data_IF_303076050788
#
_entry.id   IF_303076050788
#
_cell.length_a   1.000
_cell.length_b   1.000
_cell.length_c   1.000
_cell.angle_alpha   90.00
_cell.angle_beta   90.00
_cell.angle_gamma   90.00
#
_symmetry.space_group_name_H-M   'P 1'
#
loop_
_entity.id
_entity.type
_entity.pdbx_description
1 polymer ?
#
# COMPACT_ATOMS: atom_id res chain seq x y z
N UNK A 1 2.37 15.33 -13.21
CA UNK A 1 3.11 16.35 -13.32
C UNK A 1 4.65 15.89 -13.05
N UNK A 2 5.96 17.21 -13.16
CA UNK A 2 7.36 16.92 -12.88
C UNK A 2 7.23 17.30 -11.58
N UNK A 3 8.16 16.97 -10.63
CA UNK A 3 8.21 17.29 -9.16
C UNK A 3 9.24 18.72 -9.87
N UNK A 4 9.28 20.05 -9.00
CA UNK A 4 10.14 21.11 -9.20
C UNK A 4 11.34 21.07 -9.29
N UNK A 5 12.00 21.12 -10.20
CA UNK A 5 13.50 21.13 -10.55
C UNK A 5 14.11 20.01 -11.47
N UNK A 6 12.92 19.50 -11.94
CA UNK A 6 13.00 18.28 -13.28
C UNK A 6 13.44 18.90 -14.29
N UNK A 7 14.97 18.22 -15.04
CA UNK A 7 15.28 18.20 -16.36
C UNK A 7 15.10 17.16 -17.16
N UNK A 8 14.97 18.17 -18.52
CA UNK A 8 14.33 17.02 -19.84
C UNK A 8 15.47 15.78 -19.49
N UNK A 9 16.81 16.13 -19.33
CA UNK A 9 17.97 14.73 -19.73
C UNK A 9 17.28 13.96 -18.26
N UNK A 10 16.12 14.25 -17.45
CA UNK A 10 16.39 13.33 -15.87
C UNK A 10 16.36 11.77 -16.37
N UNK A 11 17.41 10.92 -15.38
CA UNK A 11 16.65 9.44 -15.73
C UNK A 11 14.98 9.36 -15.36
N UNK A 12 14.33 8.41 -16.13
CA UNK A 12 13.22 7.88 -15.61
C UNK A 12 12.90 7.72 -14.20
N UNK A 13 14.00 6.96 -13.46
CA UNK A 13 13.79 6.41 -11.76
C UNK A 13 13.95 8.11 -11.14
N UNK A 14 14.79 8.83 -11.53
CA UNK A 14 15.18 10.20 -10.73
C UNK A 14 13.58 11.00 -10.81
N UNK A 15 12.81 10.79 -11.94
CA UNK A 15 11.66 11.86 -12.29
C UNK A 15 10.73 11.20 -11.07
N UNK A 16 10.44 9.48 -11.22
CA UNK A 16 9.61 8.96 -11.20
C UNK A 16 9.51 9.06 -9.32
N UNK A 17 10.84 8.72 -8.23
CA UNK A 17 11.32 8.80 -7.26
C UNK A 17 11.32 10.07 -7.06
N UNK A 18 11.20 11.08 -7.63
CA UNK A 18 11.03 12.86 -7.37
C UNK A 18 9.41 13.08 -7.15
N UNK A 19 9.06 12.64 -8.09
CA UNK A 19 7.25 12.26 -8.11
C UNK A 19 6.80 11.75 -6.37
N UNK A 20 7.19 10.85 -6.05
CA UNK A 20 6.68 10.07 -5.42
C UNK A 20 7.22 10.68 -4.10
N UNK A 21 8.28 11.50 -3.54
CA UNK A 21 8.59 12.68 -2.59
C UNK A 21 7.73 13.68 -2.61
N UNK A 22 8.09 14.41 -3.88
CA UNK A 22 6.91 15.31 -3.93
C UNK A 22 5.64 15.48 -3.61
N UNK A 23 5.33 14.48 -4.03
CA UNK A 23 3.71 14.19 -3.79
C UNK A 23 2.92 13.83 -2.23
N UNK A 24 4.12 12.98 -1.32
CA UNK A 24 3.66 12.65 -0.08
C UNK A 24 4.50 14.33 0.68
N UNK A 25 5.32 15.00 -0.03
CA UNK A 25 5.64 16.42 1.07
C UNK A 25 4.14 17.48 0.67
N UNK A 26 3.86 17.17 -0.73
CA UNK A 26 2.33 18.08 -0.80
C UNK A 26 1.02 17.23 0.15
N UNK A 27 1.09 15.90 0.45
CA UNK A 27 0.25 15.55 1.52
C UNK A 27 0.08 16.33 3.00
N UNK A 28 1.58 15.76 3.27
CA UNK A 28 1.68 16.24 4.90
C UNK A 28 1.21 17.99 4.90
N UNK A 29 1.99 18.56 3.69
CA UNK A 29 1.56 20.39 4.28
C UNK A 29 0.06 20.85 4.32
N UNK A 30 -0.64 19.96 3.08
CA UNK A 30 -1.92 20.05 2.64
C UNK A 30 -2.73 19.82 3.53
N UNK A 31 -2.53 18.68 4.22
CA UNK A 31 -3.40 17.83 5.05
C UNK A 31 -5.02 17.53 4.00
N UNK A 32 -5.60 16.50 4.48
CA UNK A 32 -6.80 16.00 4.18
C UNK A 32 -6.71 14.66 3.59
N UNK A 33 -7.90 14.22 2.82
CA UNK A 33 -7.99 12.69 2.57
C UNK A 33 -7.35 12.38 1.55
N UNK A 34 -6.79 13.02 0.58
CA UNK A 34 -5.79 12.10 -0.47
C UNK A 34 -4.76 12.22 0.06
N UNK A 35 -4.55 10.44 -0.05
CA UNK A 35 -3.32 10.27 0.20
C UNK A 35 -3.21 8.61 -0.59
N UNK A 36 -1.47 8.58 -0.74
CA UNK A 36 -0.92 7.40 -2.06
C UNK A 36 -1.02 6.29 -1.28
N UNK A 37 -1.99 6.23 -0.18
CA UNK A 37 -2.01 4.67 1.09
C UNK A 37 -2.17 5.24 2.32
N UNK A 38 -3.59 4.34 2.68
CA UNK A 38 -3.47 4.32 4.06
C UNK A 38 -3.12 2.97 5.21
N UNK A 39 -3.23 3.00 6.69
CA UNK A 39 -3.13 1.58 7.25
C UNK A 39 -4.08 0.58 7.00
N UNK A 40 -4.84 0.80 6.81
CA UNK A 40 -6.01 -0.22 6.29
C UNK A 40 -5.42 -0.77 5.15
N UNK A 41 -5.47 0.22 4.17
CA UNK A 41 -4.83 -0.46 3.03
C UNK A 41 -3.30 -1.73 3.05
N UNK A 42 -2.70 -1.12 3.78
CA UNK A 42 -1.35 -1.43 4.22
C UNK A 42 -1.30 -2.90 4.90
N UNK A 43 -2.35 -3.11 5.67
CA UNK A 43 -2.88 -3.92 6.66
C UNK A 43 -3.80 -5.13 5.31
N UNK A 44 -4.52 -4.96 4.54
CA UNK A 44 -4.79 -5.50 3.68
C UNK A 44 -3.80 -6.29 2.66
N UNK A 45 -2.68 -5.56 2.41
CA UNK A 45 -1.36 -5.94 1.72
C UNK A 45 -0.95 -6.82 2.09
N UNK A 46 -0.71 -6.90 3.67
CA UNK A 46 0.29 -7.71 3.92
C UNK A 46 -0.69 -9.08 4.49
N UNK A 47 -1.87 -8.99 4.63
CA UNK A 47 -2.51 -9.73 4.51
C UNK A 47 -2.92 -11.01 3.30
N UNK A 48 -2.61 -9.99 2.27
CA UNK A 48 -2.48 -11.19 1.49
C UNK A 48 -1.28 -12.06 1.22
N UNK A 49 -0.10 -11.16 1.52
CA UNK A 49 1.43 -11.39 1.58
C UNK A 49 1.09 -13.16 2.64
N UNK A 50 0.97 -12.87 3.73
CA UNK A 50 0.55 -13.71 4.90
C UNK A 50 0.06 -15.06 3.94
N UNK A 51 -1.30 -14.79 3.61
CA UNK A 51 -1.96 -15.73 2.52
C UNK A 51 -1.39 -16.37 1.69
N UNK A 52 -0.97 -15.92 0.69
CA UNK A 52 0.33 -16.26 -0.10
C UNK A 52 1.35 -17.16 0.73
N UNK A 53 2.27 -16.96 2.07
CA UNK A 53 2.75 -17.17 2.81
C UNK A 53 2.48 -18.91 3.28
N UNK A 54 1.35 -18.44 4.00
CA UNK A 54 0.68 -20.18 4.42
C UNK A 54 0.12 -20.69 2.86
N UNK A 55 -0.37 -20.48 1.63
CA UNK A 55 -0.90 -21.17 0.79
C UNK A 55 1.27 -22.06 0.28
N UNK A 56 1.94 -21.55 0.14
CA UNK A 56 3.31 -22.01 -0.47
C UNK A 56 3.75 -23.02 0.72
N UNK A 57 3.21 -22.97 1.94
CA UNK A 57 3.86 -23.60 3.48
C UNK A 57 2.86 -25.10 3.08
N UNK A 58 1.47 -24.83 2.96
CA UNK A 58 0.35 -26.09 2.86
C UNK A 58 0.14 -26.26 1.86
N UNK A 59 0.97 -26.50 1.11
CA UNK A 59 0.57 -26.28 -0.69
C UNK A 59 -0.92 -26.83 -0.56
N UNK A 60 -1.66 -25.78 -0.54
CA UNK A 60 -3.44 -25.55 -0.86
C UNK A 60 -3.81 -24.50 -0.85
N UNK A 61 -4.81 -24.21 -1.10
CA UNK A 61 -6.00 -22.80 -1.61
C UNK A 61 -6.12 -22.25 0.10
N UNK A 62 -6.09 -21.41 0.26
CA UNK A 62 -6.29 -20.31 1.78
C UNK A 62 -7.41 -19.36 0.90
N UNK A 63 -8.05 -19.14 2.37
CA UNK A 63 -9.44 -18.42 1.88
C UNK A 63 -8.91 -16.67 2.59
N UNK A 64 -9.43 -15.91 2.02
CA UNK A 64 -9.05 -14.37 3.14
C UNK A 64 -10.82 -14.03 3.23
N UNK A 65 -10.67 -13.21 4.51
CA UNK A 65 -9.67 -12.60 5.15
C UNK A 65 -9.44 -13.90 6.52
N UNK A 66 -7.77 -14.04 6.38
CA UNK A 66 -7.09 -15.12 7.50
C UNK A 66 -7.30 -15.14 8.67
N UNK A 67 -7.94 -13.83 9.33
CA UNK A 67 -8.00 -14.09 11.01
C UNK A 67 -10.27 -13.54 10.75
N UNK A 68 -10.58 -14.51 11.52
CA UNK A 68 -11.79 -13.85 11.71
C UNK A 68 -12.51 -11.95 11.67
N UNK A 69 -13.18 -11.62 11.20
CA UNK A 69 -13.56 -10.24 11.98
C UNK A 69 -13.82 -10.79 13.45
N UNK A 70 -13.90 -9.45 14.45
CA UNK A 70 -13.98 -9.77 15.80
C UNK A 70 -16.00 -9.62 16.01
N UNK A 71 -16.84 -9.12 14.33
CA UNK A 71 -18.24 -9.48 14.72
C UNK A 71 -18.39 -10.63 13.99
N UNK A 72 -17.70 -11.39 13.40
CA UNK A 72 -17.12 -13.12 13.08
C UNK A 72 -17.25 -13.91 14.20
N UNK A 73 -16.25 -13.49 14.69
CA UNK A 73 -15.74 -14.69 15.78
C UNK A 73 -16.68 -14.20 17.48
N UNK A 74 -17.96 -13.47 17.43
CA UNK A 74 -18.93 -13.50 18.25
C UNK A 74 -20.37 -13.88 17.40
N UNK A 75 -20.10 -14.58 16.36
CA UNK A 75 -21.53 -15.03 16.04
C UNK A 75 -21.81 -16.36 16.87
N UNK A 76 -22.73 -17.12 17.12
CA UNK A 76 -23.14 -18.58 17.81
C UNK A 76 -22.56 -19.65 17.32
#
# INVERSE_FOLDING_TARGET
YFPPGTRLDDPWSTVFYGNLVQDFLEEIVTGGDRNQGNFAQSARVQEIINGVTLSHREARWVDLPLEATPEEERAP
#
